data_IF_619086836031
#
_entry.id   IF_619086836031
#
_cell.length_a   1.000
_cell.length_b   1.000
_cell.length_c   1.000
_cell.angle_alpha   90.00
_cell.angle_beta   90.00
_cell.angle_gamma   90.00
#
_symmetry.space_group_name_H-M   'P 1'
#
loop_
_entity.id
_entity.type
_entity.pdbx_description
1 polymer ?
#
# COMPACT_ATOMS: atom_id res chain seq x y z
N UNK A 1 -11.14 -3.69 -16.04
CA UNK A 1 -10.71 -4.22 -14.60
C UNK A 1 -9.19 -4.54 -15.01
N UNK A 2 -8.56 -4.54 -16.20
CA UNK A 2 -6.98 -5.02 -16.71
C UNK A 2 -6.43 -3.03 -17.41
N UNK A 3 -5.27 -3.63 -17.36
CA UNK A 3 -4.59 -2.04 -17.55
C UNK A 3 -3.99 -2.98 -19.42
N UNK A 4 -3.10 -1.97 -20.06
CA UNK A 4 -2.85 -2.66 -21.15
C UNK A 4 -1.26 -3.57 -21.34
N UNK A 5 -0.60 -4.12 -19.61
CA UNK A 5 0.25 -5.08 -19.25
C UNK A 5 -0.82 -5.78 -18.88
N UNK A 6 -1.86 -6.65 -18.36
CA UNK A 6 -2.62 -7.72 -18.06
C UNK A 6 -2.78 -7.28 -16.51
N UNK A 7 -2.55 -6.04 -15.75
CA UNK A 7 -2.56 -6.21 -14.31
C UNK A 7 -4.05 -5.01 -14.43
N UNK A 8 -4.14 -5.12 -12.22
CA UNK A 8 -5.35 -4.23 -12.61
C UNK A 8 -5.15 -2.83 -13.18
N UNK A 9 -6.25 -2.43 -13.71
CA UNK A 9 -6.14 -1.10 -13.74
C UNK A 9 -6.47 -0.09 -12.82
N UNK A 10 -6.52 -0.79 -11.45
CA UNK A 10 -7.17 0.26 -10.55
C UNK A 10 -6.11 -0.60 -9.25
N UNK A 11 -5.85 0.51 -7.78
CA UNK A 11 -5.12 0.59 -6.75
C UNK A 11 -6.31 -0.16 -5.59
N UNK A 12 -5.22 -0.91 -5.13
CA UNK A 12 -5.84 -1.40 -3.49
C UNK A 12 -4.75 -0.86 -2.65
N UNK A 13 -5.10 -0.62 -1.36
CA UNK A 13 -3.98 -0.30 -0.38
C UNK A 13 -4.24 -1.42 0.42
N UNK A 14 -4.19 -2.11 1.35
CA UNK A 14 -3.97 -3.48 2.43
C UNK A 14 -3.10 -2.72 3.45
N UNK A 15 -3.91 -2.19 4.68
CA UNK A 15 -3.42 -2.48 5.85
C UNK A 15 -3.40 -3.41 6.98
N UNK A 16 -2.36 -3.79 7.57
CA UNK A 16 -2.87 -4.81 8.47
C UNK A 16 -2.03 -4.56 9.76
N UNK A 17 -2.55 -5.09 10.72
CA UNK A 17 -1.99 -5.38 12.28
C UNK A 17 -2.56 -6.08 13.03
N UNK A 18 -1.61 -7.20 13.92
CA UNK A 18 -1.60 -8.31 14.10
C UNK A 18 -1.96 -7.77 15.44
N UNK A 19 -1.98 -8.80 16.74
CA UNK A 19 -2.11 -8.87 17.71
C UNK A 19 -0.77 -8.57 18.75
N UNK A 20 0.36 -8.31 18.67
CA UNK A 20 1.16 -7.72 18.68
C UNK A 20 1.57 -6.53 18.24
N UNK A 21 0.85 -5.67 17.68
CA UNK A 21 1.14 -4.66 17.24
C UNK A 21 1.98 -3.96 16.03
N UNK A 22 2.54 -5.24 15.19
CA UNK A 22 3.23 -5.07 13.97
C UNK A 22 2.47 -5.18 12.87
N UNK A 23 2.64 -3.77 12.42
CA UNK A 23 1.84 -3.33 11.34
C UNK A 23 2.69 -3.17 9.84
N UNK A 24 1.98 -2.91 8.47
CA UNK A 24 2.18 -3.38 7.56
C UNK A 24 1.14 -2.81 6.50
N UNK A 25 1.66 -2.00 5.78
CA UNK A 25 1.23 -1.09 4.47
C UNK A 25 1.82 -1.90 2.91
N UNK A 26 0.16 -2.44 2.17
CA UNK A 26 0.70 -2.97 1.12
C UNK A 26 -0.09 -2.17 0.52
N UNK A 27 0.58 -2.02 -1.43
CA UNK A 27 -0.40 -1.55 -2.44
C UNK A 27 0.09 -2.38 -3.60
N UNK A 28 -1.38 -2.13 -4.70
CA UNK A 28 -1.11 -2.81 -5.96
C UNK A 28 0.19 -2.34 -6.76
N UNK A 29 -0.12 -0.56 -6.47
CA UNK A 29 0.90 0.19 -7.29
C UNK A 29 1.91 1.45 -6.71
N UNK A 30 3.05 1.79 -6.69
CA UNK A 30 4.02 2.22 -5.82
C UNK A 30 2.76 4.19 -5.69
N UNK A 31 3.90 4.56 -4.54
CA UNK A 31 3.46 5.96 -4.27
C UNK A 31 1.88 6.04 -3.63
N UNK A 32 1.42 4.87 -2.57
CA UNK A 32 0.71 4.66 -2.00
C UNK A 32 0.74 4.81 0.27
N UNK A 33 0.83 5.21 0.65
CA UNK A 33 1.20 5.46 2.24
C UNK A 33 0.20 5.21 2.85
N UNK A 34 0.27 4.86 4.40
CA UNK A 34 -0.61 5.09 5.69
C UNK A 34 -0.24 6.02 6.80
N UNK A 35 -1.06 5.59 7.65
CA UNK A 35 -1.12 6.16 8.81
C UNK A 35 -1.04 5.13 9.98
N UNK A 36 0.39 5.41 10.59
CA UNK A 36 -0.02 4.71 12.26
C UNK A 36 0.53 5.81 13.32
N UNK A 37 -0.07 5.48 14.14
CA UNK A 37 0.47 6.35 15.60
C UNK A 37 0.83 5.09 16.52
N UNK A 38 1.90 5.31 16.99
CA UNK A 38 2.46 4.61 18.14
C UNK A 38 3.05 5.34 19.63
N UNK A 39 4.04 4.73 20.06
CA UNK A 39 4.99 5.60 21.27
C UNK A 39 5.57 6.48 20.62
N UNK A 40 6.11 6.29 19.25
CA UNK A 40 6.56 7.35 18.68
C UNK A 40 6.05 8.84 18.20
N UNK A 41 4.61 8.33 18.29
CA UNK A 41 3.38 9.69 17.55
C UNK A 41 2.77 8.90 16.36
N UNK A 42 2.29 9.81 15.71
CA UNK A 42 1.88 10.35 14.44
C UNK A 42 2.63 9.99 13.01
N UNK A 43 2.90 9.09 12.63
CA UNK A 43 3.69 8.94 11.25
C UNK A 43 2.80 8.59 10.30
N UNK A 44 3.63 9.25 8.82
CA UNK A 44 2.60 8.70 7.40
C UNK A 44 3.94 7.48 7.15
N UNK A 45 3.99 6.62 7.08
CA UNK A 45 4.83 5.26 6.28
C UNK A 45 4.40 4.85 5.18
N UNK A 46 5.78 4.66 3.49
CA UNK A 46 5.37 4.29 2.45
C UNK A 46 4.69 2.97 2.85
N UNK A 47 3.69 2.61 1.84
CA UNK A 47 3.21 1.09 1.45
C UNK A 47 4.38 0.04 0.52
N UNK A 48 4.40 -0.85 0.97
CA UNK A 48 4.85 -1.64 -0.32
C UNK A 48 4.62 -1.87 -1.40
N UNK A 49 4.83 -1.38 -2.75
CA UNK A 49 4.21 -1.79 -4.03
C UNK A 49 4.56 -3.15 -4.37
N UNK A 50 3.52 -3.84 -4.93
CA UNK A 50 3.45 -5.42 -5.63
C UNK A 50 3.71 -5.45 -6.71
N UNK A 51 3.38 -4.06 -7.60
CA UNK A 51 3.45 -4.13 -8.87
C UNK A 51 4.40 -2.76 -9.33
N UNK A 52 4.92 -2.86 -10.36
CA UNK A 52 5.37 -1.04 -10.92
C UNK A 52 4.72 -0.88 -11.80
N UNK A 53 5.12 0.79 -11.85
CA UNK A 53 3.80 1.50 -12.83
C UNK A 53 2.98 2.00 -12.30
N UNK A 54 1.58 2.21 -12.78
CA UNK A 54 0.87 3.00 -12.64
C UNK A 54 -0.81 2.22 -12.86
N UNK A 55 -1.73 2.36 -12.68
CA UNK A 55 -2.89 1.70 -13.13
C UNK A 55 -3.39 1.77 -14.32
N UNK A 56 -2.91 3.60 -14.91
CA UNK A 56 -3.15 3.86 -16.33
C UNK A 56 -2.12 3.50 -17.23
N UNK A 57 -1.24 2.28 -17.10
CA UNK A 57 -0.08 1.95 -18.16
C UNK A 57 -0.86 0.61 -18.84
#
# INVERSE_FOLDING_TARGET
LLNGRGEPNFNINFYMLNAKGEYAGVAMYPNSSFAVCTENGPQTVPSEPLLQGKPED
#
